data_IF_745822163321
#
_entry.id   IF_745822163321
#
_cell.length_a   1.000
_cell.length_b   1.000
_cell.length_c   1.000
_cell.angle_alpha   90.00
_cell.angle_beta   90.00
_cell.angle_gamma   90.00
#
_symmetry.space_group_name_H-M   'P 1'
#
loop_
_entity.id
_entity.type
_entity.pdbx_description
1 polymer ?
#
# COMPACT_ATOMS: atom_id res chain seq x y z
N UNK A 1 2.31 21.52 2.23
CA UNK A 1 3.18 21.54 3.50
C UNK A 1 2.75 19.91 4.64
N UNK A 2 3.52 19.28 4.04
CA UNK A 2 3.80 17.32 4.97
C UNK A 2 3.65 18.08 6.18
N UNK A 3 2.42 17.25 6.48
CA UNK A 3 1.89 17.21 8.17
C UNK A 3 2.25 15.78 8.58
N UNK A 4 3.02 15.51 9.58
CA UNK A 4 3.61 14.94 10.36
C UNK A 4 2.83 14.77 11.43
N UNK A 5 2.15 13.89 12.01
CA UNK A 5 1.89 13.56 13.81
C UNK A 5 2.46 12.23 14.04
N UNK A 6 3.25 12.47 15.07
CA UNK A 6 3.48 11.19 16.17
C UNK A 6 3.06 11.26 17.43
N UNK A 7 2.30 10.21 17.66
CA UNK A 7 1.52 9.59 18.99
C UNK A 7 2.73 8.63 19.62
N UNK A 8 3.37 8.99 20.57
CA UNK A 8 3.90 8.62 21.67
C UNK A 8 2.86 7.82 22.36
N UNK A 9 1.90 8.23 22.69
CA UNK A 9 0.73 7.51 23.96
C UNK A 9 -0.24 6.88 23.23
N UNK A 10 -1.23 6.46 23.84
CA UNK A 10 -2.36 6.04 23.03
C UNK A 10 -3.19 7.04 22.45
N UNK A 11 -3.67 6.56 21.40
CA UNK A 11 -4.09 7.35 19.97
C UNK A 11 -5.86 6.91 20.18
N UNK A 12 -6.79 7.67 21.35
CA UNK A 12 -7.62 7.25 21.30
C UNK A 12 -8.88 8.45 19.82
N UNK A 13 -9.67 8.01 19.02
CA UNK A 13 -10.40 8.83 18.86
C UNK A 13 -11.90 8.10 18.66
N UNK A 14 -12.83 8.94 18.78
CA UNK A 14 -14.31 9.52 18.82
C UNK A 14 -14.99 9.54 17.73
N UNK A 15 -14.63 10.02 16.98
CA UNK A 15 -14.89 10.52 15.34
C UNK A 15 -14.26 10.28 14.35
N UNK A 16 -14.40 10.89 13.21
CA UNK A 16 -13.11 10.29 11.80
C UNK A 16 -11.71 10.77 12.31
N UNK A 17 -11.02 10.01 11.89
CA UNK A 17 -9.59 10.62 11.64
C UNK A 17 -9.32 10.67 10.29
N UNK A 18 -8.76 11.45 9.73
CA UNK A 18 -8.36 11.82 8.56
C UNK A 18 -6.84 12.02 8.23
N UNK A 19 -6.21 11.11 6.97
CA UNK A 19 -5.09 11.57 7.10
C UNK A 19 -5.48 11.76 5.01
N UNK A 20 -5.03 12.97 5.04
CA UNK A 20 -5.16 13.49 3.36
C UNK A 20 -3.67 13.27 2.50
N UNK A 21 -4.09 13.38 1.53
CA UNK A 21 -3.28 13.71 0.88
C UNK A 21 -3.46 14.01 -0.70
N UNK A 22 -3.14 15.49 -1.13
CA UNK A 22 -3.36 15.70 -2.50
C UNK A 22 -2.34 16.25 -3.34
N UNK A 23 -2.61 16.66 -4.55
CA UNK A 23 -1.31 16.69 -5.27
C UNK A 23 0.23 17.04 -5.05
N UNK A 24 -0.04 18.03 -4.04
CA UNK A 24 1.49 18.59 -3.56
C UNK A 24 1.65 18.46 -2.21
N UNK A 25 0.59 18.00 -1.43
CA UNK A 25 0.73 17.69 0.16
C UNK A 25 0.41 16.31 0.98
N UNK A 26 1.11 15.58 1.44
CA UNK A 26 1.12 13.76 1.96
C UNK A 26 0.64 14.33 3.37
N UNK A 27 -0.32 14.07 4.19
CA UNK A 27 -0.08 13.30 5.85
C UNK A 27 0.39 12.36 5.94
N UNK A 28 0.99 12.05 7.47
CA UNK A 28 1.32 11.11 7.82
C UNK A 28 1.31 11.07 9.14
N UNK A 29 1.24 9.59 9.70
CA UNK A 29 0.38 9.17 11.00
C UNK A 29 0.96 8.67 11.38
N UNK A 30 1.85 8.21 12.70
CA UNK A 30 3.10 7.89 13.58
C UNK A 30 1.84 7.56 14.90
N UNK A 31 1.47 6.05 15.07
CA UNK A 31 1.35 5.81 16.58
C UNK A 31 2.00 4.95 16.98
N UNK A 32 2.82 4.96 17.73
CA UNK A 32 3.68 3.94 18.65
C UNK A 32 3.41 3.09 20.16
N UNK A 33 1.75 3.38 20.45
CA UNK A 33 0.92 3.02 21.18
C UNK A 33 0.41 1.44 20.50
N UNK A 34 0.00 0.34 21.32
CA UNK A 34 -0.90 -0.62 20.68
C UNK A 34 -2.35 0.17 20.53
N UNK A 35 -2.49 1.19 20.33
CA UNK A 35 -3.58 1.78 20.25
C UNK A 35 -4.26 1.83 18.15
N UNK A 36 -5.14 0.86 17.40
CA UNK A 36 -4.91 0.70 16.29
C UNK A 36 -6.84 1.53 16.18
N UNK A 37 -7.12 2.89 15.56
CA UNK A 37 -8.01 3.77 15.71
C UNK A 37 -8.28 3.35 14.23
N UNK A 38 -9.33 3.49 13.47
CA UNK A 38 -10.31 3.72 12.24
C UNK A 38 -9.67 5.07 11.86
N UNK A 39 -9.60 4.70 10.65
CA UNK A 39 -8.36 6.31 9.99
C UNK A 39 -9.53 6.20 8.67
N UNK A 40 -9.26 7.55 7.72
CA UNK A 40 -9.84 6.85 6.35
C UNK A 40 -8.50 7.77 5.96
N UNK A 41 -7.63 7.03 5.10
CA UNK A 41 -6.26 7.88 4.22
C UNK A 41 -6.76 7.95 3.10
N UNK A 42 -7.20 9.61 2.64
CA UNK A 42 -7.14 10.25 1.28
C UNK A 42 -6.09 9.79 0.64
N UNK A 43 -5.83 9.63 -1.25
CA UNK A 43 -5.07 9.47 -1.75
C UNK A 43 -5.58 10.42 -2.85
N UNK A 44 -4.42 11.23 -3.58
CA UNK A 44 -5.04 12.13 -4.52
C UNK A 44 -4.28 11.00 -5.77
N UNK A 45 -5.07 10.57 -6.92
CA UNK A 45 -4.62 10.09 -8.00
C UNK A 45 -4.52 11.10 -9.25
N UNK A 46 -3.91 11.16 -10.29
CA UNK A 46 -3.94 12.04 -11.37
C UNK A 46 -4.39 11.14 -12.17
N UNK A 47 -5.54 11.53 -13.19
CA UNK A 47 -6.70 10.61 -13.91
C UNK A 47 -5.49 10.24 -14.80
N UNK A 48 -6.36 8.94 -15.74
CA UNK A 48 -5.61 8.30 -16.53
C UNK A 48 -4.22 7.84 -16.30
N UNK A 49 -4.08 7.62 -15.05
CA UNK A 49 -2.38 6.93 -14.81
C UNK A 49 -2.56 6.29 -14.34
N UNK A 50 -1.38 4.64 -13.88
CA UNK A 50 -1.69 3.75 -13.13
C UNK A 50 -0.87 4.52 -12.36
N UNK A 51 -0.89 4.36 -10.63
CA UNK A 51 -0.18 4.21 -9.72
C UNK A 51 -0.07 3.19 -8.88
N UNK A 52 1.06 2.75 -8.11
CA UNK A 52 1.45 1.70 -7.38
C UNK A 52 1.37 2.49 -6.18
N UNK A 53 0.28 2.08 -4.94
CA UNK A 53 0.23 2.36 -4.08
C UNK A 53 0.44 0.91 -3.10
N UNK A 54 0.29 1.31 -1.73
CA UNK A 54 0.12 0.81 -0.55
C UNK A 54 -1.03 0.82 0.07
N UNK A 55 -2.51 0.11 0.66
CA UNK A 55 -3.21 0.21 1.55
C UNK A 55 -2.63 0.17 2.79
N UNK A 56 -3.00 1.10 3.87
CA UNK A 56 -2.47 1.23 4.97
C UNK A 56 -3.32 1.20 6.54
N UNK A 57 -4.67 0.34 5.45
CA UNK A 57 -5.80 -0.04 6.68
C UNK A 57 -6.37 -1.54 6.31
N UNK A 58 -6.18 -1.77 7.36
CA UNK A 58 -7.46 -3.26 7.45
C UNK A 58 -9.10 -3.07 7.18
N UNK A 59 -9.37 -4.32 6.49
CA UNK A 59 -11.03 -3.97 6.38
C UNK A 59 -11.46 -3.27 5.20
N UNK A 60 -10.55 -3.20 4.55
CA UNK A 60 -10.81 -2.59 3.10
C UNK A 60 -11.41 -3.27 1.73
N UNK A 61 -12.15 -3.20 1.00
CA UNK A 61 -12.81 -3.77 0.15
C UNK A 61 -12.77 -3.35 -1.18
N UNK A 62 -12.43 -4.17 -2.24
CA UNK A 62 -12.58 -3.31 -3.92
C UNK A 62 -14.29 -2.51 -4.18
N UNK A 63 -15.42 -3.04 -3.55
CA UNK A 63 -16.43 -2.66 -3.78
C UNK A 63 -16.21 -1.09 -3.17
N UNK A 64 -15.95 -1.22 -1.96
CA UNK A 64 -15.90 0.37 -1.12
C UNK A 64 -14.78 1.30 -2.02
N UNK A 65 -14.43 1.32 -2.83
CA UNK A 65 -13.20 1.87 -3.71
C UNK A 65 -13.81 2.05 -5.22
N UNK A 66 -14.48 1.41 -5.56
CA UNK A 66 -14.12 1.27 -6.91
C UNK A 66 -15.77 2.36 -7.89
N UNK A 67 -16.30 2.43 -7.45
CA UNK A 67 -17.26 3.71 -7.75
C UNK A 67 -15.95 5.35 -8.33
N UNK A 68 -14.47 5.19 -7.62
CA UNK A 68 -13.61 6.15 -7.93
C UNK A 68 -12.60 5.52 -9.04
N UNK A 69 -12.54 4.37 -9.45
CA UNK A 69 -12.30 3.94 -10.06
C UNK A 69 -12.44 4.06 -11.70
N UNK A 70 -11.67 3.98 -12.39
CA UNK A 70 -11.60 3.53 -13.74
C UNK A 70 -11.79 2.04 -14.54
N UNK A 71 -13.04 1.67 -15.33
CA UNK A 71 -13.73 0.57 -15.96
C UNK A 71 -13.59 0.24 -16.70
N UNK A 72 -12.77 -1.02 -17.28
CA UNK A 72 -13.02 -1.42 -18.46
C UNK A 72 -13.65 -3.04 -18.66
N UNK A 73 -14.59 -3.40 -19.58
CA UNK A 73 -14.93 -4.46 -19.57
C UNK A 73 -15.14 -5.72 -18.11
N UNK A 74 -16.15 -4.71 -17.47
CA UNK A 74 -16.42 -5.28 -16.09
C UNK A 74 -15.09 -5.64 -15.03
N UNK A 75 -14.26 -4.77 -15.57
CA UNK A 75 -12.87 -4.83 -14.16
C UNK A 75 -12.79 -3.33 -14.01
N UNK A 76 -12.90 -3.05 -12.46
CA UNK A 76 -12.25 -2.19 -11.84
C UNK A 76 -10.60 -2.05 -11.90
N UNK A 77 -10.04 -0.58 -12.45
CA UNK A 77 -8.89 -0.56 -12.39
C UNK A 77 -8.02 -0.48 -10.94
N UNK A 78 -8.21 -1.76 -10.31
CA UNK A 78 -6.89 -2.23 -9.05
C UNK A 78 -6.57 -3.43 -9.77
N UNK A 79 -5.43 -3.80 -9.26
CA UNK A 79 -4.88 -5.16 -9.29
C UNK A 79 -3.49 -5.25 -8.28
N UNK A 80 -3.36 -6.62 -8.04
CA UNK A 80 -1.98 -7.04 -7.56
C UNK A 80 -0.79 -7.55 -8.54
N UNK A 81 0.18 -7.57 -8.68
CA UNK A 81 1.22 -8.72 -9.06
C UNK A 81 1.27 -9.69 -8.42
N UNK A 82 1.12 -10.96 -9.01
CA UNK A 82 1.23 -12.19 -8.77
C UNK A 82 2.18 -13.40 -9.51
N UNK A 83 2.77 -13.60 -9.42
CA UNK A 83 4.46 -13.62 -9.53
C UNK A 83 4.48 -15.40 -9.62
N UNK A 84 3.26 -15.66 -9.32
CA UNK A 84 2.75 -17.26 -9.36
C UNK A 84 1.42 -17.64 -10.08
N UNK A 85 1.37 -16.45 -10.92
CA UNK A 85 -0.10 -16.99 -11.38
C UNK A 85 0.15 -18.03 -12.83
N UNK A 86 -0.96 -18.52 -13.15
CA UNK A 86 -1.09 -19.28 -14.40
C UNK A 86 -1.02 -19.07 -15.44
N UNK A 87 0.04 -19.47 -16.56
CA UNK A 87 0.48 -18.94 -17.83
C UNK A 87 1.76 -18.30 -17.30
N UNK A 88 1.83 -17.99 -16.18
CA UNK A 88 3.31 -16.98 -16.48
C UNK A 88 3.15 -15.49 -15.29
N UNK A 89 3.86 -15.19 -14.55
CA UNK A 89 3.85 -13.89 -13.66
C UNK A 89 2.50 -12.89 -14.59
N UNK A 90 2.07 -11.76 -13.69
CA UNK A 90 1.55 -10.74 -14.52
C UNK A 90 0.07 -10.11 -13.14
N UNK A 91 -0.16 -9.62 -13.99
CA UNK A 91 -1.56 -8.47 -13.32
C UNK A 91 -2.74 -9.46 -12.70
N UNK A 92 -2.92 -9.52 -11.91
CA UNK A 92 -4.31 -10.05 -11.95
C UNK A 92 -5.39 -8.79 -10.84
N UNK A 93 -7.00 -8.52 -11.66
CA UNK A 93 -7.32 -7.34 -11.49
C UNK A 93 -8.12 -7.87 -11.00
N UNK A 94 -9.40 -7.15 -10.42
CA UNK A 94 -10.48 -7.37 -9.67
C UNK A 94 -12.03 -6.86 -10.42
N UNK A 95 -13.11 -7.88 -10.45
CA UNK A 95 -14.52 -7.32 -11.38
C UNK A 95 -15.43 -6.44 -10.65
N UNK A 96 -15.57 -5.21 -11.12
CA UNK A 96 -16.50 -4.49 -10.98
C UNK A 96 -17.31 -5.08 -9.71
N UNK A 97 -17.67 -3.93 -8.93
CA UNK A 97 -18.58 -4.77 -7.81
C UNK A 97 -18.22 -6.13 -7.00
N UNK A 98 -17.10 -6.40 -7.45
CA UNK A 98 -16.58 -7.17 -6.16
C UNK A 98 -16.90 -7.25 -4.67
N UNK A 99 -17.47 -7.94 -3.91
CA UNK A 99 -17.63 -8.07 -2.80
C UNK A 99 -17.01 -9.16 -2.06
N UNK A 100 -16.06 -9.84 -2.86
CA UNK A 100 -15.27 -11.19 -2.67
C UNK A 100 -14.16 -10.30 -1.40
N UNK A 101 -14.26 -11.51 -0.25
CA UNK A 101 -13.50 -11.41 1.07
C UNK A 101 -12.04 -11.34 0.52
N UNK A 102 -11.02 -10.68 -0.65
CA UNK A 102 -10.60 -10.10 -1.54
C UNK A 102 -9.87 -8.68 -1.04
N UNK A 103 -10.29 -8.95 0.55
CA UNK A 103 -10.01 -7.78 1.11
C UNK A 103 -8.46 -7.13 0.51
N UNK A 104 -8.20 -5.71 0.25
CA UNK A 104 -7.12 -5.61 0.00
C UNK A 104 -5.99 -5.20 1.43
N UNK A 105 -5.22 -6.24 1.20
CA UNK A 105 -3.90 -6.34 1.91
C UNK A 105 -3.45 -5.80 2.00
N UNK A 106 -2.94 -5.26 3.34
CA UNK A 106 -2.09 -3.76 3.53
C UNK A 106 -0.62 -4.10 3.21
N UNK A 107 0.09 -5.41 3.31
CA UNK A 107 0.92 -5.76 3.06
C UNK A 107 1.87 -5.75 1.87
N UNK A 108 0.55 -5.74 0.48
CA UNK A 108 0.62 -6.46 -0.54
C UNK A 108 -0.06 -4.61 -1.56
N UNK A 109 1.42 -4.58 -2.30
CA UNK A 109 1.09 -3.45 -2.88
C UNK A 109 -0.40 -3.40 -4.53
N UNK A 110 -0.44 -2.24 -4.67
CA UNK A 110 -1.51 -2.65 -5.43
C UNK A 110 -1.22 -1.96 -6.72
N UNK A 111 -1.43 -2.00 -8.11
CA UNK A 111 -1.74 -0.49 -9.44
C UNK A 111 -3.34 -0.28 -8.96
N UNK A 112 -3.04 1.07 -9.33
CA UNK A 112 -4.84 1.60 -9.12
C UNK A 112 -4.77 2.92 -10.33
N UNK A 113 -5.53 2.96 -11.00
CA UNK A 113 -6.04 4.24 -11.54
C UNK A 113 -7.69 5.33 -11.65
N UNK A 114 -7.85 6.19 -11.45
CA UNK A 114 -9.35 6.84 -11.88
C UNK A 114 -9.12 7.26 -13.66
N UNK A 115 -10.19 6.96 -13.99
CA UNK A 115 -11.00 7.68 -14.90
C UNK A 115 -10.05 9.81 -15.40
N UNK A 116 -10.26 10.16 -13.90
CA UNK A 116 -10.37 12.18 -14.08
C UNK A 116 -9.53 11.81 -12.43
N UNK A 117 -8.84 12.96 -12.53
CA UNK A 117 -7.86 13.32 -11.15
C UNK A 117 -9.04 13.58 -10.05
N UNK A 118 -7.78 13.01 -8.94
CA UNK A 118 -9.34 13.16 -7.50
C UNK A 118 -8.85 12.07 -6.83
N UNK A 119 -9.45 11.87 -5.44
CA UNK A 119 -8.79 11.69 -4.28
C UNK A 119 -10.16 10.11 -4.26
N UNK A 120 -9.13 9.12 -4.02
CA UNK A 120 -9.58 7.81 -3.44
C UNK A 120 -9.41 8.11 -1.61
N UNK A 121 -10.69 7.10 -1.22
CA UNK A 121 -10.43 6.99 0.36
C UNK A 121 -10.25 5.46 0.74
N UNK A 122 -9.33 5.36 1.63
CA UNK A 122 -9.90 3.88 2.09
C UNK A 122 -9.74 4.19 3.90
N UNK A 123 -10.35 3.30 4.15
CA UNK A 123 -10.80 3.36 5.45
C UNK A 123 -11.13 2.08 6.64
N UNK A 124 -10.51 2.24 7.68
CA UNK A 124 -10.52 0.81 8.11
C UNK A 124 -9.46 0.96 9.00
N UNK A 125 -9.18 -0.24 9.96
CA UNK A 125 -8.05 0.11 11.35
C UNK A 125 -6.98 0.21 10.83
N UNK A 126 -6.06 0.86 11.34
CA UNK A 126 -4.96 1.24 11.02
C UNK A 126 -3.68 0.34 11.90
N UNK A 127 -2.82 -0.15 11.26
CA UNK A 127 -1.87 -0.94 11.45
C UNK A 127 -0.79 -0.39 12.66
N UNK A 128 0.10 -0.85 13.63
CA UNK A 128 0.67 -0.11 14.32
C UNK A 128 1.91 -0.90 15.13
N UNK A 129 1.93 -2.36 14.33
CA UNK A 129 2.81 -3.16 14.88
C UNK A 129 3.33 -3.70 13.39
N UNK A 130 4.78 -4.21 13.95
CA UNK A 130 5.48 -5.47 12.72
C UNK A 130 4.53 -5.93 11.55
N UNK A 131 4.56 -5.60 10.30
CA UNK A 131 3.59 -6.58 9.54
C UNK A 131 4.75 -7.33 8.34
N UNK A 132 4.54 -8.77 7.74
CA UNK A 132 5.02 -9.80 7.65
C UNK A 132 4.52 -9.99 6.01
N UNK A 133 5.13 -9.94 4.78
CA UNK A 133 4.74 -9.90 3.62
C UNK A 133 5.90 -11.21 2.54
N UNK A 134 5.43 -12.47 2.71
CA UNK A 134 5.40 -13.46 2.13
C UNK A 134 5.76 -12.78 0.35
N UNK A 135 7.28 -13.06 0.37
CA UNK A 135 7.80 -13.12 -1.20
C UNK A 135 7.97 -14.15 -1.86
N UNK A 136 7.67 -14.77 -2.96
CA UNK A 136 8.37 -15.60 -3.71
C UNK A 136 9.12 -15.20 -4.77
N UNK A 137 9.82 -16.32 -5.16
CA UNK A 137 10.59 -16.32 -6.67
C UNK A 137 10.44 -17.38 -7.38
N UNK A 138 9.53 -17.24 -8.95
CA UNK A 138 9.03 -18.45 -9.76
C UNK A 138 9.96 -18.39 -10.87
N UNK A 139 10.00 -19.56 -11.68
CA UNK A 139 10.57 -19.48 -13.11
C UNK A 139 9.82 -18.76 -13.97
N UNK A 140 10.40 -18.13 -14.90
CA UNK A 140 10.21 -17.62 -15.87
C UNK A 140 10.03 -15.82 -15.77
N UNK A 141 9.55 -15.13 -16.84
CA UNK A 141 9.55 -14.07 -16.81
C UNK A 141 9.07 -13.18 -15.83
N UNK A 142 9.94 -12.07 -15.00
CA UNK A 142 9.10 -11.69 -14.25
C UNK A 142 9.23 -12.21 -12.66
N UNK A 143 9.11 -13.47 -13.50
CA UNK A 143 8.62 -14.67 -12.03
C UNK A 143 9.78 -13.77 -10.70
N UNK A 144 10.22 -13.07 -10.41
CA UNK A 144 11.24 -12.96 -9.00
C UNK A 144 10.82 -11.35 -8.34
N UNK A 145 9.87 -10.73 -9.47
CA UNK A 145 9.25 -9.69 -8.80
C UNK A 145 8.03 -9.62 -7.76
N UNK A 146 8.11 -8.76 -6.78
CA UNK A 146 7.16 -8.98 -6.02
C UNK A 146 6.55 -7.75 -5.51
N UNK A 147 5.73 -7.40 -5.57
CA UNK A 147 4.68 -5.73 -5.19
C UNK A 147 4.42 -5.98 -4.30
N UNK A 148 5.03 -5.34 -2.99
CA UNK A 148 4.85 -4.82 -1.46
C UNK A 148 4.77 -3.42 -0.84
N UNK A 149 2.92 -3.63 0.01
CA UNK A 149 2.70 -2.23 -0.19
C UNK A 149 3.47 -1.46 1.25
N UNK A 150 3.35 -0.57 1.36
CA UNK A 150 3.62 -0.06 2.69
C UNK A 150 2.18 -0.08 3.16
N UNK A 151 2.00 -0.65 5.21
CA UNK A 151 0.81 -0.93 5.79
C UNK A 151 1.01 0.06 6.42
N UNK A 152 1.52 1.09 6.84
CA UNK A 152 1.40 2.12 7.18
C UNK A 152 0.78 2.94 6.63
N UNK A 153 0.36 4.35 7.63
CA UNK A 153 -0.32 5.70 7.51
C UNK A 153 1.26 6.89 7.06
N UNK A 154 2.28 6.18 7.06
CA UNK A 154 3.52 6.74 7.39
C UNK A 154 4.67 6.63 6.43
N UNK A 155 5.52 7.31 6.21
CA UNK A 155 6.49 7.21 5.18
C UNK A 155 7.30 5.55 6.14
N UNK A 156 7.83 4.89 4.88
CA UNK A 156 8.77 4.10 5.17
C UNK A 156 10.24 4.44 5.38
N UNK A 157 10.96 4.41 6.11
CA UNK A 157 12.33 4.45 5.86
C UNK A 157 12.90 3.37 5.37
N UNK A 158 13.16 3.42 3.63
CA UNK A 158 14.01 2.70 3.21
C UNK A 158 15.21 1.99 3.12
N UNK A 159 16.77 3.27 3.09
CA UNK A 159 17.40 3.00 2.91
C UNK A 159 18.41 3.29 4.59
N UNK A 160 19.54 3.09 4.56
CA UNK A 160 20.28 3.53 5.64
C UNK A 160 21.08 4.85 5.37
N UNK A 161 20.51 5.88 6.63
CA UNK A 161 20.37 7.15 6.28
C UNK A 161 21.47 7.68 7.88
N UNK A 162 21.88 8.70 7.76
CA UNK A 162 22.85 9.03 8.60
C UNK A 162 22.17 8.94 10.18
N UNK A 163 20.93 8.77 10.26
CA UNK A 163 20.39 9.07 11.03
C UNK A 163 19.70 7.96 12.14
N UNK A 164 19.37 6.57 11.28
CA UNK A 164 18.87 5.70 11.58
C UNK A 164 19.42 4.32 10.69
N UNK A 165 21.09 3.93 10.82
CA UNK A 165 21.38 3.12 9.94
C UNK A 165 21.07 1.36 10.51
N UNK A 166 20.21 1.10 11.43
CA UNK A 166 19.56 -0.04 11.76
C UNK A 166 18.62 -0.33 11.57
N UNK A 167 17.37 0.66 11.18
CA UNK A 167 16.03 0.89 11.44
C UNK A 167 15.78 1.14 10.06
N UNK A 168 15.95 0.84 9.49
CA UNK A 168 15.09 0.70 7.88
C UNK A 168 15.02 -0.57 7.05
N UNK A 169 14.27 -0.28 5.95
CA UNK A 169 13.88 -1.15 5.68
C UNK A 169 14.76 -2.53 5.04
N UNK A 170 15.51 -2.08 4.09
CA UNK A 170 17.04 -3.01 3.19
C UNK A 170 17.52 -3.36 4.77
N UNK A 171 17.84 -2.97 5.41
CA UNK A 171 18.74 -3.92 6.63
C UNK A 171 18.00 -4.74 7.56
N UNK A 172 16.19 -4.28 7.51
CA UNK A 172 15.36 -5.05 8.39
C UNK A 172 15.54 -6.66 7.59
N UNK A 173 15.53 -6.65 6.58
CA UNK A 173 15.16 -7.55 4.96
C UNK A 173 16.28 -7.42 4.34
N UNK A 174 17.34 -7.85 4.59
CA UNK A 174 18.38 -7.90 3.95
C UNK A 174 18.66 -9.89 3.85
N UNK A 175 18.36 -10.59 4.58
CA UNK A 175 18.22 -11.83 4.74
C UNK A 175 17.55 -12.69 3.57
N UNK A 176 16.17 -11.44 3.09
CA UNK A 176 14.90 -12.47 2.20
C UNK A 176 15.05 -11.73 1.01
N UNK A 177 15.73 -10.59 1.19
CA UNK A 177 15.85 -9.32 -0.43
C UNK A 177 16.72 -10.12 -1.37
N UNK A 178 17.45 -11.30 -0.81
CA UNK A 178 18.19 -12.35 -1.81
C UNK A 178 20.06 -11.46 -1.71
N UNK A 179 20.81 -12.41 -2.38
CA UNK A 179 22.46 -12.12 -2.15
C UNK A 179 23.02 -11.77 -3.97
N UNK A 180 22.08 -11.78 -4.47
CA UNK A 180 22.34 -11.93 -6.41
C UNK A 180 22.83 -10.42 -6.39
N UNK A 181 23.79 -10.50 -7.62
CA UNK A 181 24.24 -9.16 -8.57
C UNK A 181 22.81 -8.16 -8.28
N UNK A 182 21.81 -8.51 -8.47
CA UNK A 182 20.49 -7.47 -8.41
C UNK A 182 19.71 -7.59 -7.46
N UNK A 183 20.11 -6.75 -6.26
CA UNK A 183 18.91 -6.96 -4.69
C UNK A 183 18.59 -5.54 -5.10
N UNK A 184 17.75 -4.97 -5.51
CA UNK A 184 16.89 -3.91 -6.04
C UNK A 184 15.52 -3.94 -5.52
N UNK A 185 15.21 -2.53 -4.07
CA UNK A 185 14.02 -1.92 -4.69
C UNK A 185 13.67 -0.96 -5.07
N UNK A 186 12.97 -1.02 -5.95
CA UNK A 186 12.10 0.04 -6.58
C UNK A 186 11.06 0.85 -5.85
N UNK A 187 11.24 2.26 -5.27
CA UNK A 187 10.00 3.01 -4.45
C UNK A 187 9.43 3.39 -5.57
N UNK A 188 8.12 4.04 -5.55
CA UNK A 188 7.40 4.83 -6.36
C UNK A 188 6.44 5.82 -5.40
#
# INVERSE_FOLDING_TARGET
>A
KDGKLTVSGSLTNSGDLFIEQDADESGSLIAKSASTPTITLKKYLVGSQWTLIGIPVTGEVVNDIDDNLATNSGKSAIGYWDNDKAGGAGWVTFNTGSTDANELVPTRGYEIMRSSSGTVSFTGTMLNSNQTQGITTETGTNGNWNLVGNPFPSYLNMTDDSNDATNNFLTANASVLGNGAYVAVYAW
#
